data_IF_936072860344
#
_entry.id   IF_936072860344
#
_cell.length_a   1.000
_cell.length_b   1.000
_cell.length_c   1.000
_cell.angle_alpha   90.00
_cell.angle_beta   90.00
_cell.angle_gamma   90.00
#
_symmetry.space_group_name_H-M   'P 1'
#
loop_
_entity.id
_entity.type
_entity.pdbx_description
1 polymer ?
#
# COMPACT_ATOMS: atom_id res chain seq x y z
N UNK A 1 -4.75 21.48 13.77
CA UNK A 1 -4.70 21.24 12.62
C UNK A 1 -6.11 20.39 12.57
N UNK A 2 -7.09 20.64 11.15
CA UNK A 2 -7.88 19.90 10.84
C UNK A 2 -7.05 18.15 10.07
N UNK A 3 -7.43 17.18 10.68
CA UNK A 3 -6.73 15.91 9.94
C UNK A 3 -7.28 15.77 8.46
N UNK A 4 -6.41 15.42 7.68
CA UNK A 4 -7.22 15.39 6.82
C UNK A 4 -8.27 14.68 5.81
N UNK A 5 -8.66 15.28 4.72
CA UNK A 5 -10.05 14.41 4.68
C UNK A 5 -9.59 12.77 4.12
N UNK A 6 -10.66 12.05 4.47
CA UNK A 6 -10.12 10.46 3.78
C UNK A 6 -11.66 9.96 2.31
N UNK A 7 -11.15 9.89 1.66
CA UNK A 7 -12.06 9.46 0.30
C UNK A 7 -11.63 7.84 0.68
N UNK A 8 -12.83 7.00 0.44
CA UNK A 8 -13.02 5.93 0.06
C UNK A 8 -13.70 5.41 -0.97
N UNK A 9 -12.67 4.62 -2.05
CA UNK A 9 -12.88 3.97 -3.01
C UNK A 9 -13.66 2.76 -3.14
N UNK A 10 -14.54 2.02 -3.14
CA UNK A 10 -14.90 0.98 -3.07
C UNK A 10 -15.51 -0.08 -3.83
N UNK A 11 -14.45 -0.97 -4.96
CA UNK A 11 -14.82 -1.53 -5.57
C UNK A 11 -15.70 -2.99 -5.06
N UNK A 12 -17.08 -3.18 -5.51
CA UNK A 12 -17.94 -3.71 -4.91
C UNK A 12 -18.48 -4.65 -6.10
N UNK A 13 -18.84 -6.14 -5.60
CA UNK A 13 -19.56 -7.38 -5.99
C UNK A 13 -21.00 -7.68 -5.27
N UNK A 14 -21.13 -8.47 -4.85
CA UNK A 14 -22.24 -9.57 -4.44
C UNK A 14 -22.15 -9.07 -3.22
N UNK A 15 -20.65 -9.38 -2.12
CA UNK A 15 -20.70 -9.30 -0.86
C UNK A 15 -20.71 -7.97 -0.87
N UNK A 16 -20.74 -7.72 0.80
CA UNK A 16 -20.86 -6.16 0.96
C UNK A 16 -20.09 -5.95 2.73
N UNK A 17 -20.02 -7.15 3.61
CA UNK A 17 -19.56 -7.14 4.83
C UNK A 17 -18.45 -6.22 4.67
N UNK A 18 -16.96 -6.74 4.01
CA UNK A 18 -15.49 -5.55 3.92
C UNK A 18 -16.19 -4.23 3.86
N UNK A 19 -17.08 -4.34 2.72
CA UNK A 19 -17.14 -2.18 2.64
C UNK A 19 -16.98 -1.77 4.58
N UNK A 20 -18.47 -2.47 5.34
CA UNK A 20 -18.32 -1.99 6.66
C UNK A 20 -17.09 -2.16 7.30
N UNK A 21 -16.54 -3.10 7.36
CA UNK A 21 -14.89 -3.20 7.76
C UNK A 21 -14.35 -2.51 7.26
N UNK A 22 -14.08 -1.85 6.34
CA UNK A 22 -13.51 -0.58 5.49
C UNK A 22 -13.78 0.90 5.97
N UNK A 23 -15.14 0.87 6.64
CA UNK A 23 -15.93 2.43 6.63
C UNK A 23 -15.32 2.49 7.94
N UNK A 24 -15.66 1.44 9.18
CA UNK A 24 -14.92 1.25 10.47
C UNK A 24 -13.69 1.60 10.79
N UNK A 25 -12.72 1.07 9.18
CA UNK A 25 -11.45 0.92 9.52
C UNK A 25 -10.66 2.69 9.42
N UNK A 26 -11.51 3.30 8.34
CA UNK A 26 -10.77 4.51 7.96
C UNK A 26 -11.41 5.63 8.48
N UNK A 27 -12.95 5.59 8.87
CA UNK A 27 -13.63 6.81 9.02
C UNK A 27 -13.37 8.16 8.37
N UNK A 28 -13.71 7.14 7.12
CA UNK A 28 -13.65 8.41 5.85
C UNK A 28 -14.62 9.41 5.66
N UNK A 29 -14.91 10.42 5.50
CA UNK A 29 -15.12 11.90 5.14
C UNK A 29 -16.01 11.64 3.98
N UNK A 30 -15.69 11.03 3.01
CA UNK A 30 -16.24 10.93 1.48
C UNK A 30 -16.56 8.79 1.46
N UNK A 31 -17.77 8.19 0.78
CA UNK A 31 -17.64 7.20 0.03
C UNK A 31 -17.76 7.26 -1.02
N UNK A 32 -17.83 5.95 -1.74
CA UNK A 32 -17.65 5.90 -3.57
C UNK A 32 -17.92 4.49 -3.97
N UNK A 33 -19.14 4.26 -4.39
CA UNK A 33 -18.77 2.76 -5.09
C UNK A 33 -18.51 2.46 -6.45
N UNK A 34 -17.66 1.48 -7.14
CA UNK A 34 -17.72 1.25 -8.55
C UNK A 34 -18.54 -0.21 -8.77
N UNK A 35 -19.07 -0.72 -9.12
CA UNK A 35 -19.71 -2.16 -9.18
C UNK A 35 -20.58 -1.95 -10.82
N UNK A 36 -21.01 -3.46 -10.72
CA UNK A 36 -22.10 -3.81 -11.81
C UNK A 36 -23.70 -3.32 -11.60
N UNK A 37 -23.91 -3.23 -12.61
CA UNK A 37 -25.12 -2.69 -13.39
C UNK A 37 -26.33 -3.51 -12.44
N UNK A 38 -25.93 -4.67 -12.15
CA UNK A 38 -26.85 -5.98 -11.51
C UNK A 38 -26.98 -5.25 -10.14
N UNK A 39 -26.14 -4.64 -9.63
CA UNK A 39 -25.77 -4.40 -7.94
C UNK A 39 -26.12 -2.89 -7.97
N UNK A 40 -26.19 -1.98 -8.66
CA UNK A 40 -26.24 -0.14 -8.67
C UNK A 40 -27.21 -0.02 -7.79
N UNK A 41 -28.37 -0.37 -7.95
CA UNK A 41 -29.64 0.32 -7.05
C UNK A 41 -29.71 -0.57 -5.76
N UNK A 42 -28.76 -1.80 -5.45
CA UNK A 42 -28.63 -2.41 -3.77
C UNK A 42 -27.44 -0.90 -3.06
N UNK A 43 -26.26 -0.97 -3.94
CA UNK A 43 -25.71 -0.23 -3.41
C UNK A 43 -25.96 1.54 -3.51
N UNK A 44 -26.41 1.92 -4.48
CA UNK A 44 -27.09 2.97 -3.62
C UNK A 44 -27.89 3.59 -2.81
N UNK A 45 -29.09 2.40 -2.31
CA UNK A 45 -29.55 2.29 -1.08
C UNK A 45 -28.67 2.07 0.32
N UNK A 46 -27.74 1.39 0.43
CA UNK A 46 -27.06 0.83 1.24
C UNK A 46 -25.84 2.05 1.42
N UNK A 47 -25.52 2.79 0.49
CA UNK A 47 -24.22 3.66 0.83
C UNK A 47 -25.15 5.03 1.71
N UNK A 48 -26.46 5.14 0.94
CA UNK A 48 -27.48 6.42 1.79
C UNK A 48 -27.61 5.36 3.22
N UNK A 49 -27.57 4.40 3.73
CA UNK A 49 -27.66 3.65 4.71
C UNK A 49 -27.02 3.87 5.84
N UNK A 50 -25.49 3.56 5.14
CA UNK A 50 -24.12 3.66 5.75
C UNK A 50 -23.90 4.87 5.90
N UNK A 51 -24.16 6.51 4.85
CA UNK A 51 -24.01 7.22 5.56
C UNK A 51 -24.37 8.01 6.55
N UNK A 52 -25.61 7.96 6.56
CA UNK A 52 -26.47 7.99 7.92
C UNK A 52 -26.00 7.45 9.13
N UNK A 53 -25.19 6.10 8.71
CA UNK A 53 -24.74 5.39 10.01
C UNK A 53 -23.56 5.63 10.86
N UNK A 54 -22.38 5.78 9.81
CA UNK A 54 -21.33 6.19 9.92
C UNK A 54 -20.76 7.63 10.18
N UNK A 55 -21.69 8.47 9.77
CA UNK A 55 -21.69 9.94 9.50
C UNK A 55 -20.90 10.83 8.76
N UNK A 56 -20.58 9.87 7.23
CA UNK A 56 -19.57 10.08 6.01
C UNK A 56 -20.43 10.97 5.10
N UNK A 57 -20.09 11.95 3.94
CA UNK A 57 -20.93 12.46 2.89
C UNK A 57 -20.85 11.16 2.09
N UNK A 58 -22.05 10.90 1.48
CA UNK A 58 -22.59 10.20 0.34
C UNK A 58 -21.81 10.62 -0.77
N UNK A 59 -20.73 9.66 -1.71
CA UNK A 59 -20.30 9.85 -3.21
C UNK A 59 -21.04 9.28 -4.28
N UNK A 60 -20.59 8.92 -5.06
CA UNK A 60 -21.27 8.16 -6.10
C UNK A 60 -21.48 6.99 -6.36
N UNK A 61 -22.42 6.28 -6.73
CA UNK A 61 -22.42 5.23 -7.48
C UNK A 61 -22.18 4.84 -8.37
N UNK A 62 -20.65 4.61 -9.43
CA UNK A 62 -20.79 4.16 -10.48
C UNK A 62 -20.55 2.40 -11.03
N UNK A 63 -21.62 2.63 -12.24
CA UNK A 63 -21.81 0.67 -12.55
C UNK A 63 -21.07 0.56 -13.90
N UNK A 64 -20.84 -0.45 -14.42
CA UNK A 64 -20.40 -0.95 -15.37
C UNK A 64 -21.54 -2.06 -16.06
N UNK A 65 -22.04 -2.16 -17.34
CA UNK A 65 -22.40 -3.09 -17.87
C UNK A 65 -22.63 -4.25 -18.29
N UNK A 66 -21.09 -4.65 -18.51
CA UNK A 66 -20.36 -5.68 -18.40
C UNK A 66 -19.14 -5.79 -18.09
N UNK A 67 -18.55 -6.41 -17.01
CA UNK A 67 -17.09 -7.01 -16.50
C UNK A 67 -16.31 -7.98 -17.13
N UNK A 68 -16.70 -8.45 -17.95
CA UNK A 68 -16.53 -9.57 -18.76
C UNK A 68 -15.52 -8.99 -19.96
N UNK A 69 -15.72 -7.91 -20.73
CA UNK A 69 -15.23 -7.66 -21.93
C UNK A 69 -13.91 -7.04 -22.07
N UNK A 70 -13.66 -6.66 -23.21
CA UNK A 70 -11.99 -6.13 -23.11
C UNK A 70 -11.74 -4.89 -22.92
N UNK A 71 -12.74 -4.01 -22.99
CA UNK A 71 -13.12 -2.75 -22.68
C UNK A 71 -13.71 -2.20 -21.24
N UNK A 72 -13.87 -3.34 -20.42
CA UNK A 72 -14.12 -3.38 -18.77
C UNK A 72 -12.91 -2.84 -17.93
N UNK A 73 -11.86 -3.18 -18.70
CA UNK A 73 -10.40 -2.84 -17.96
C UNK A 73 -10.53 -1.40 -17.61
N UNK A 74 -10.51 -0.82 -18.70
CA UNK A 74 -10.93 0.70 -19.08
C UNK A 74 -11.60 1.93 -18.87
N UNK A 75 -12.97 0.92 -18.81
CA UNK A 75 -14.58 1.35 -18.10
C UNK A 75 -14.17 1.55 -16.62
N UNK A 76 -12.95 0.34 -15.78
CA UNK A 76 -13.14 1.16 -14.65
C UNK A 76 -12.39 1.48 -14.08
N UNK A 77 -10.90 1.83 -14.72
CA UNK A 77 -10.15 2.75 -14.71
C UNK A 77 -10.52 4.06 -14.97
N UNK A 78 -11.62 4.56 -15.97
CA UNK A 78 -12.56 5.44 -15.93
C UNK A 78 -13.63 6.00 -14.92
N UNK A 79 -14.22 5.27 -14.10
CA UNK A 79 -15.11 5.42 -13.52
C UNK A 79 -14.12 6.25 -12.03
N UNK A 80 -13.07 5.14 -11.29
CA UNK A 80 -11.99 5.70 -10.80
C UNK A 80 -11.81 6.91 -10.58
N UNK A 81 -11.72 7.06 -12.10
CA UNK A 81 -10.60 8.27 -12.35
C UNK A 81 -11.68 9.95 -12.50
N UNK A 82 -12.90 9.68 -13.01
CA UNK A 82 -14.29 10.25 -12.61
C UNK A 82 -14.19 10.62 -11.11
N UNK A 83 -14.57 9.92 -10.28
CA UNK A 83 -14.42 9.65 -9.04
C UNK A 83 -13.14 10.80 -8.48
N UNK A 84 -12.23 10.71 -8.60
CA UNK A 84 -11.26 11.42 -8.52
C UNK A 84 -11.10 12.86 -8.99
N UNK A 85 -11.27 12.79 -9.90
CA UNK A 85 -11.82 14.06 -10.31
C UNK A 85 -12.90 15.15 -10.21
N UNK A 86 -13.72 14.19 -9.32
CA UNK A 86 -15.20 14.81 -8.92
C UNK A 86 -14.67 15.52 -7.41
N UNK A 87 -13.63 14.77 -6.67
CA UNK A 87 -13.78 14.83 -5.74
C UNK A 87 -12.23 15.94 -5.51
N UNK A 88 -11.31 15.83 -5.99
CA UNK A 88 -10.28 16.99 -6.84
C UNK A 88 -11.50 18.62 -6.72
N UNK A 89 -12.11 18.37 -7.77
CA UNK A 89 -12.97 19.74 -7.94
C UNK A 89 -14.25 20.18 -6.42
N UNK A 90 -13.97 19.45 -5.67
CA UNK A 90 -15.12 19.44 -4.61
C UNK A 90 -13.69 20.19 -3.07
N UNK A 91 -12.67 19.80 -3.62
CA UNK A 91 -11.68 20.00 -2.78
C UNK A 91 -10.54 21.59 -3.05
N UNK A 92 -11.48 22.14 -3.97
CA UNK A 92 -10.21 23.37 -4.73
C UNK A 92 -9.37 22.99 -5.02
N UNK A 93 -8.57 21.84 -5.69
CA UNK A 93 -7.09 21.51 -6.21
C UNK A 93 -6.50 21.03 -5.03
N UNK A 94 -6.63 21.46 -3.46
CA UNK A 94 -6.16 21.15 -2.24
C UNK A 94 -6.05 19.66 -1.70
N UNK A 95 -6.36 18.41 -2.54
CA UNK A 95 -6.54 16.99 -1.87
C UNK A 95 -5.01 16.66 -2.30
N UNK A 96 -4.19 16.99 -1.18
CA UNK A 96 -3.07 15.61 -0.30
C UNK A 96 -3.82 13.97 -1.26
N UNK A 97 -2.98 13.80 -1.87
CA UNK A 97 -2.92 12.19 -2.74
C UNK A 97 -3.01 11.04 -1.42
N UNK A 98 -2.56 11.18 0.02
CA UNK A 98 -2.85 10.49 0.87
C UNK A 98 -3.88 10.23 1.70
N UNK A 99 -5.03 11.36 1.28
CA UNK A 99 -6.59 10.95 1.60
C UNK A 99 -7.11 9.60 1.05
N UNK A 100 -6.66 9.19 -0.43
CA UNK A 100 -7.68 8.32 -0.93
C UNK A 100 -6.94 7.08 -0.58
N UNK A 101 -8.17 6.37 -0.53
CA UNK A 101 -8.29 4.67 -0.29
C UNK A 101 -8.85 4.03 -1.27
N UNK A 102 -8.53 3.00 -1.54
CA UNK A 102 -8.81 2.33 -2.94
C UNK A 102 -9.35 0.68 -2.11
N UNK A 103 -10.24 0.65 -1.92
CA UNK A 103 -10.86 -1.02 -2.01
C UNK A 103 -10.96 -2.23 -2.68
N UNK A 104 -9.82 -3.08 -2.81
CA UNK A 104 -10.18 -3.77 -3.76
C UNK A 104 -10.82 -5.13 -3.40
N UNK A 105 -11.11 -5.63 -2.25
CA UNK A 105 -11.65 -6.80 -2.11
C UNK A 105 -13.17 -7.04 -3.10
N UNK A 106 -13.73 -6.41 -3.33
CA UNK A 106 -14.75 -6.70 -3.69
C UNK A 106 -14.95 -6.90 -5.35
N UNK A 107 -15.72 -7.49 -6.00
CA UNK A 107 -15.75 -7.57 -7.57
C UNK A 107 -15.01 -8.84 -8.10
N UNK A 108 -14.69 -8.70 -9.43
CA UNK A 108 -14.03 -9.36 -10.07
C UNK A 108 -12.69 -9.38 -9.81
N UNK A 109 -11.97 -10.16 -10.09
CA UNK A 109 -10.49 -10.17 -10.12
C UNK A 109 -9.54 -9.00 -11.37
N UNK A 110 -10.65 -8.79 -12.00
CA UNK A 110 -10.16 -7.42 -12.96
C UNK A 110 -10.20 -6.31 -12.53
N UNK A 111 -11.64 -5.94 -11.55
CA UNK A 111 -11.98 -4.84 -10.92
C UNK A 111 -10.47 -4.66 -9.60
N UNK A 112 -10.40 -5.82 -9.30
CA UNK A 112 -9.45 -5.82 -7.93
C UNK A 112 -7.83 -5.46 -9.04
N UNK A 113 -7.33 -5.85 -10.04
CA UNK A 113 -6.30 -5.68 -11.03
C UNK A 113 -6.37 -3.84 -11.04
N UNK A 114 -7.69 -3.63 -11.75
CA UNK A 114 -8.43 -2.17 -12.26
C UNK A 114 -7.75 -1.29 -10.80
N UNK A 115 -8.42 -1.43 -9.44
CA UNK A 115 -8.15 -1.03 -8.44
C UNK A 115 -7.15 -0.52 -7.78
N UNK A 116 -5.97 -1.45 -8.23
CA UNK A 116 -4.59 -1.05 -8.01
C UNK A 116 -3.69 -0.82 -8.71
N UNK A 117 -4.45 -0.85 -10.18
CA UNK A 117 -3.59 0.28 -10.91
C UNK A 117 -3.99 1.95 -10.82
N UNK A 118 -5.12 2.35 -10.46
CA UNK A 118 -5.96 3.40 -10.39
C UNK A 118 -4.87 4.19 -9.13
N UNK A 119 -4.85 2.99 -7.69
CA UNK A 119 -4.79 3.64 -6.77
C UNK A 119 -3.18 3.95 -7.32
N UNK A 120 -2.34 3.56 -7.40
CA UNK A 120 -1.24 3.68 -8.29
C UNK A 120 -1.14 5.03 -8.74
N UNK A 121 -1.74 5.22 -10.09
CA UNK A 121 -2.28 6.49 -10.56
C UNK A 121 -2.59 7.75 -10.07
N UNK A 122 -3.61 7.52 -8.93
CA UNK A 122 -4.11 8.55 -7.78
C UNK A 122 -2.96 8.56 -6.74
N UNK A 123 -2.11 8.03 -6.56
CA UNK A 123 -0.96 8.29 -5.84
C UNK A 123 -2.22 7.90 -4.18
N UNK A 124 -2.83 6.85 -4.53
CA UNK A 124 -3.78 6.27 -3.09
C UNK A 124 -3.39 5.13 -2.53
N UNK A 125 -3.73 4.69 -1.57
CA UNK A 125 -3.26 3.84 -0.80
C UNK A 125 -4.67 2.84 -1.07
N UNK A 126 -4.20 1.51 -1.88
CA UNK A 126 -5.07 0.61 -2.12
C UNK A 126 -5.16 -0.56 -0.76
N UNK A 127 -6.17 -0.84 -0.67
CA UNK A 127 -5.99 -2.15 0.42
C UNK A 127 -6.83 -3.33 -0.08
N UNK A 128 -6.43 -4.66 0.89
CA UNK A 128 -7.51 -5.60 0.64
C UNK A 128 -8.38 -5.83 2.35
N UNK A 129 -9.13 -6.57 2.12
CA UNK A 129 -10.30 -7.11 3.46
C UNK A 129 -10.23 -8.81 3.50
N UNK A 130 -9.21 -9.16 4.64
CA UNK A 130 -9.03 -10.38 4.56
C UNK A 130 -10.82 -11.00 4.72
N UNK A 131 -11.06 -12.44 4.54
CA UNK A 131 -11.95 -12.84 5.21
C UNK A 131 -11.62 -13.44 7.33
N UNK A 132 -12.22 -13.32 8.22
CA UNK A 132 -11.92 -13.71 8.79
C UNK A 132 -11.98 -15.29 9.03
N UNK A 133 -11.03 -15.91 9.78
CA UNK A 133 -11.39 -17.56 9.82
C UNK A 133 -12.57 -17.72 10.34
N UNK A 134 -12.89 -19.11 10.09
CA UNK A 134 -13.99 -19.70 10.60
C UNK A 134 -14.43 -19.53 11.76
N UNK A 135 -15.60 -18.87 12.16
CA UNK A 135 -16.75 -18.30 13.45
C UNK A 135 -15.87 -17.80 14.14
N UNK A 136 -14.82 -16.59 13.82
CA UNK A 136 -13.90 -15.37 13.81
C UNK A 136 -14.74 -14.34 13.28
N UNK A 137 -15.06 -12.95 14.63
CA UNK A 137 -15.68 -12.09 14.08
C UNK A 137 -14.30 -10.98 12.93
N UNK A 138 -14.69 -10.24 11.86
CA UNK A 138 -13.88 -9.50 11.52
C UNK A 138 -13.80 -8.34 12.37
N UNK A 139 -12.37 -8.21 12.26
CA UNK A 139 -11.59 -7.21 13.09
C UNK A 139 -11.12 -6.00 12.30
N UNK A 140 -11.53 -4.30 12.26
CA UNK A 140 -10.86 -3.67 11.52
C UNK A 140 -9.15 -3.34 10.96
N UNK A 141 -8.98 -3.80 12.10
CA UNK A 141 -7.36 -3.48 12.38
C UNK A 141 -6.59 -4.73 11.91
N UNK A 142 -7.22 -5.91 12.09
CA UNK A 142 -6.41 -6.85 11.95
C UNK A 142 -6.55 -7.79 10.51
N UNK A 143 -8.02 -7.38 10.00
CA UNK A 143 -8.34 -7.73 8.70
C UNK A 143 -7.96 -7.20 7.31
N UNK A 144 -7.68 -5.99 7.76
CA UNK A 144 -6.94 -5.13 6.61
C UNK A 144 -5.83 -4.85 6.03
N UNK A 145 -5.21 -5.29 5.11
CA UNK A 145 -3.72 -5.44 4.83
C UNK A 145 -4.25 -4.03 3.78
N UNK A 146 -2.93 -3.03 4.07
CA UNK A 146 -2.63 -1.99 3.24
C UNK A 146 -1.62 -3.28 1.99
N UNK A 147 -2.03 -2.48 0.63
CA UNK A 147 -0.92 -2.33 -0.32
C UNK A 147 -0.28 -1.55 -0.39
N UNK A 148 1.34 -1.40 -0.70
CA UNK A 148 2.68 -1.13 -1.37
C UNK A 148 2.12 -0.64 -2.72
N UNK A 149 2.48 0.95 -2.39
CA UNK A 149 2.61 1.28 -3.80
C UNK A 149 3.20 1.02 -4.86
N UNK A 150 3.36 1.22 -5.89
CA UNK A 150 4.10 0.52 -6.87
C UNK A 150 4.87 1.77 -7.17
N UNK A 151 4.89 2.49 -7.31
CA UNK A 151 6.28 3.64 -7.20
C UNK A 151 7.35 3.28 -6.03
N UNK A 152 6.79 2.93 -4.24
CA UNK A 152 7.45 2.70 -3.34
C UNK A 152 8.22 1.18 -3.62
N UNK A 153 7.62 0.14 -4.45
CA UNK A 153 8.21 -1.01 -4.63
C UNK A 153 8.95 -0.93 -5.88
N UNK A 154 8.66 -0.10 -6.85
CA UNK A 154 9.55 0.40 -7.90
C UNK A 154 11.43 0.88 -7.13
N UNK A 155 10.76 1.88 -6.22
CA UNK A 155 12.20 2.47 -5.55
C UNK A 155 12.77 1.33 -4.41
N UNK A 156 12.03 0.26 -3.72
CA UNK A 156 13.00 -0.80 -3.48
C UNK A 156 13.47 -1.36 -4.34
N UNK A 157 13.01 -1.89 -5.34
CA UNK A 157 13.90 -2.48 -6.51
C UNK A 157 15.25 -1.81 -7.05
N UNK A 158 14.94 -0.66 -6.90
CA UNK A 158 16.06 0.11 -6.86
C UNK A 158 17.38 0.04 -6.25
N UNK A 159 17.17 -0.08 -4.71
CA UNK A 159 17.91 -0.49 -3.78
C UNK A 159 18.99 -1.39 -3.86
N UNK A 160 20.06 -1.68 -3.50
CA UNK A 160 20.68 -2.96 -3.88
C UNK A 160 20.58 -4.00 -2.28
N UNK A 161 20.32 -5.41 -2.79
CA UNK A 161 19.60 -6.10 -2.22
C UNK A 161 20.34 -5.96 -0.74
N UNK A 162 21.83 -5.69 -0.66
CA UNK A 162 22.52 -5.32 0.63
C UNK A 162 21.90 -3.78 1.70
N UNK A 163 21.22 -3.23 1.14
CA UNK A 163 21.23 -1.68 1.28
C UNK A 163 19.07 -2.23 2.02
N UNK A 164 18.52 -3.00 1.29
CA UNK A 164 17.63 -3.65 1.94
C UNK A 164 17.49 -4.42 3.22
N UNK A 165 18.03 -5.33 3.46
CA UNK A 165 18.88 -5.83 4.17
C UNK A 165 19.40 -5.00 5.51
N UNK A 166 20.30 -4.41 4.88
CA UNK A 166 20.61 -3.11 6.32
C UNK A 166 19.08 -2.57 6.57
N UNK A 167 18.39 -2.48 5.82
CA UNK A 167 17.39 -1.59 6.40
C UNK A 167 16.33 -2.49 7.37
N UNK A 168 16.39 -4.13 6.81
CA UNK A 168 15.77 -4.93 7.68
C UNK A 168 15.84 -5.31 9.23
N UNK A 169 17.84 -5.25 9.10
CA UNK A 169 18.42 -5.46 10.67
C UNK A 169 17.90 -4.25 11.37
N UNK A 170 17.37 -3.17 11.02
CA UNK A 170 17.08 -1.70 11.96
C UNK A 170 15.66 -2.02 12.83
N UNK A 171 14.65 -3.58 12.07
CA UNK A 171 13.37 -3.11 12.32
C UNK A 171 13.07 -3.02 13.75
N UNK A 172 14.09 -3.57 14.85
CA UNK A 172 14.02 -3.61 16.40
C UNK A 172 14.57 -2.55 16.84
N UNK A 173 15.08 -1.16 16.19
CA UNK A 173 15.74 -0.26 16.81
C UNK A 173 14.86 1.27 16.96
N UNK A 174 14.78 1.26 17.72
CA UNK A 174 13.60 2.74 17.55
C UNK A 174 14.11 4.03 17.18
N UNK A 175 15.75 4.16 17.11
CA UNK A 175 16.30 5.29 16.55
C UNK A 175 17.28 5.15 16.05
N UNK A 176 18.00 5.63 14.73
CA UNK A 176 19.37 5.44 13.68
C UNK A 176 19.35 6.22 13.39
N UNK A 177 20.71 6.24 12.81
CA UNK A 177 21.51 7.16 12.54
C UNK A 177 21.28 7.30 11.10
N UNK A 178 20.87 8.77 10.45
CA UNK A 178 21.42 8.76 9.16
C UNK A 178 22.46 8.51 8.74
N UNK A 179 23.64 9.51 9.59
CA UNK A 179 25.22 9.71 8.86
C UNK A 179 25.54 7.93 9.11
N UNK A 180 25.38 6.84 9.80
CA UNK A 180 25.49 5.54 9.74
C UNK A 180 24.75 4.62 8.26
N UNK A 181 23.63 5.43 8.37
CA UNK A 181 22.84 4.59 7.25
C UNK A 181 23.53 4.93 5.97
N UNK A 182 24.13 6.50 5.39
CA UNK A 182 24.73 6.53 4.32
C UNK A 182 26.35 6.03 3.92
N UNK A 183 27.03 5.76 5.53
CA UNK A 183 28.28 4.92 5.81
C UNK A 183 27.65 3.54 5.07
N UNK A 184 26.79 2.88 5.63
CA UNK A 184 26.67 1.48 5.80
C UNK A 184 25.70 0.65 4.63
N UNK A 185 25.29 1.79 3.81
CA UNK A 185 24.44 1.62 2.62
C UNK A 185 25.03 2.30 1.52
N UNK A 186 24.37 2.20 -0.13
CA UNK A 186 24.53 2.87 -1.27
C UNK A 186 23.97 3.70 -0.76
N UNK A 187 22.62 4.47 -0.06
CA UNK A 187 21.56 4.98 -0.07
C UNK A 187 22.09 6.03 0.54
N UNK A 188 21.37 6.91 -1.18
CA UNK A 188 22.06 8.61 -1.12
C UNK A 188 20.63 9.35 -0.60
N UNK A 189 21.18 10.54 -0.25
CA UNK A 189 20.13 11.61 0.42
C UNK A 189 19.21 11.91 -0.30
N UNK A 190 18.89 11.51 -1.47
CA UNK A 190 17.40 11.86 -2.59
C UNK A 190 16.68 10.35 -2.63
N UNK A 191 17.63 9.25 -2.46
CA UNK A 191 16.75 7.89 -2.26
C UNK A 191 16.61 8.12 -0.44
N UNK A 192 16.85 8.40 0.42
CA UNK A 192 16.49 8.65 1.72
C UNK A 192 15.09 9.38 1.83
N UNK A 193 14.97 10.97 0.94
CA UNK A 193 14.18 11.46 0.49
C UNK A 193 12.54 10.44 0.38
N UNK A 194 13.36 9.93 -1.16
CA UNK A 194 12.04 9.24 -1.85
C UNK A 194 11.52 8.15 -0.69
N UNK A 195 12.15 7.99 0.41
CA UNK A 195 11.99 6.28 1.27
C UNK A 195 11.16 7.23 2.43
N UNK A 196 11.56 8.13 2.81
CA UNK A 196 10.31 8.89 3.61
C UNK A 196 9.19 9.50 2.90
N UNK A 197 9.09 10.13 2.14
CA UNK A 197 7.78 10.76 1.27
C UNK A 197 6.98 9.00 0.89
N UNK A 198 8.31 7.97 0.44
CA UNK A 198 7.32 6.60 0.26
C UNK A 198 6.43 6.08 1.87
N UNK A 199 7.04 6.94 2.84
CA UNK A 199 6.35 6.58 3.93
C UNK A 199 6.89 5.03 5.11
N UNK A 200 7.96 4.75 4.50
CA UNK A 200 8.89 3.53 4.25
C UNK A 200 10.32 3.72 5.75
N UNK A 201 10.42 5.05 6.14
CA UNK A 201 11.23 5.77 6.56
C UNK A 201 10.83 6.99 7.21
N UNK A 202 10.43 7.35 8.65
CA UNK A 202 10.06 8.69 9.31
C UNK A 202 11.87 9.23 9.35
N UNK A 203 11.75 9.96 8.68
CA UNK A 203 13.50 11.21 9.03
C UNK A 203 12.96 12.21 9.58
N UNK A 204 13.71 12.03 10.75
CA UNK A 204 13.85 13.60 11.63
C UNK A 204 15.14 14.24 11.28
N UNK A 205 15.11 14.93 10.37
CA UNK A 205 16.44 16.07 10.32
C UNK A 205 17.52 16.79 11.08
N UNK A 206 16.64 17.36 11.96
CA UNK A 206 17.23 17.85 13.40
C UNK A 206 17.59 17.06 14.17
N UNK A 207 17.45 15.61 14.22
CA UNK A 207 17.93 14.88 15.28
C UNK A 207 19.15 14.29 14.31
N UNK A 208 19.09 14.38 13.32
CA UNK A 208 19.85 13.56 12.28
C UNK A 208 19.66 11.86 12.40
N UNK A 209 18.38 11.60 12.61
CA UNK A 209 18.16 10.44 12.92
C UNK A 209 16.92 9.80 12.00
N UNK A 210 16.59 8.29 11.72
CA UNK A 210 15.79 7.70 10.79
C UNK A 210 14.70 6.54 12.17
N UNK A 211 14.00 6.57 11.74
CA UNK A 211 13.13 5.09 12.09
C UNK A 211 12.22 4.35 11.02
N UNK A 212 12.16 3.22 11.16
CA UNK A 212 11.26 2.56 9.84
C UNK A 212 10.01 2.51 10.44
N UNK A 213 9.04 3.29 9.58
CA UNK A 213 7.59 3.32 9.86
C UNK A 213 7.19 2.28 10.12
N UNK A 214 5.75 1.88 10.59
CA UNK A 214 4.91 0.66 10.39
C UNK A 214 4.80 0.25 9.12
N UNK A 215 4.79 1.42 8.48
CA UNK A 215 4.26 0.42 7.07
C UNK A 215 5.38 -0.04 6.22
N UNK A 216 6.57 0.63 6.39
CA UNK A 216 7.92 -0.07 6.29
C UNK A 216 8.21 -1.05 6.76
N UNK A 217 8.14 -1.38 8.15
CA UNK A 217 8.55 -2.60 8.64
C UNK A 217 7.38 -3.53 8.26
N UNK A 218 6.17 -3.34 8.13
CA UNK A 218 5.39 -4.27 7.27
C UNK A 218 5.77 -4.94 5.71
N UNK A 219 6.10 -3.81 4.71
CA UNK A 219 6.52 -3.76 3.66
C UNK A 219 7.83 -4.74 3.51
N UNK A 220 8.71 -4.23 4.32
CA UNK A 220 10.16 -5.18 4.05
C UNK A 220 9.94 -6.61 4.62
N UNK A 221 8.88 -7.04 6.07
CA UNK A 221 8.16 -8.35 6.39
C UNK A 221 8.40 -9.03 5.08
N UNK A 222 6.56 -8.07 4.41
CA UNK A 222 6.44 -9.20 3.52
C UNK A 222 6.87 -9.08 2.25
N UNK A 223 7.95 -8.29 2.04
CA UNK A 223 9.06 -8.17 0.46
C UNK A 223 10.15 -9.72 0.64
N UNK A 224 10.09 -9.89 1.99
CA UNK A 224 11.12 -10.94 2.76
C UNK A 224 10.65 -12.79 2.29
N UNK A 225 10.85 -13.21 1.01
CA UNK A 225 10.74 -14.34 0.79
C UNK A 225 11.67 -15.21 1.61
N UNK A 226 11.14 -16.73 1.34
CA UNK A 226 12.16 -17.65 2.63
C UNK A 226 13.41 -17.45 2.27
N UNK A 227 14.20 -16.95 1.30
CA UNK A 227 15.31 -16.86 0.64
C UNK A 227 16.03 -15.69 1.41
N UNK A 228 14.87 -14.71 1.75
CA UNK A 228 15.93 -13.60 2.49
C UNK A 228 15.16 -13.63 3.92
N UNK A 229 14.18 -14.46 4.13
CA UNK A 229 14.51 -14.59 5.75
C UNK A 229 15.54 -15.54 6.01
N UNK A 230 15.80 -16.33 5.24
CA UNK A 230 17.09 -16.98 5.51
C UNK A 230 18.70 -16.19 5.78
N UNK A 231 18.71 -15.33 4.66
CA UNK A 231 19.03 -14.45 4.57
C UNK A 231 19.37 -13.08 6.00
N UNK A 232 18.08 -12.85 6.21
CA UNK A 232 18.00 -11.81 7.76
C UNK A 232 17.90 -13.02 8.83
N UNK A 233 18.00 -14.19 9.15
CA UNK A 233 18.12 -15.09 10.30
C UNK A 233 19.46 -15.16 9.78
N UNK A 234 20.38 -15.62 8.70
CA UNK A 234 21.81 -15.39 8.69
C UNK A 234 22.26 -14.08 9.50
N UNK A 235 22.04 -13.25 8.98
CA UNK A 235 22.09 -12.39 9.37
C UNK A 235 22.49 -11.57 11.15
N UNK A 236 21.32 -12.17 11.45
CA UNK A 236 21.07 -11.97 13.53
C UNK A 236 21.75 -12.98 13.92
N UNK A 237 22.24 -14.36 13.17
CA UNK A 237 23.08 -15.20 13.64
C UNK A 237 24.64 -14.94 13.59
N UNK A 238 24.76 -13.57 12.88
CA UNK A 238 26.15 -13.95 12.53
C UNK A 238 26.98 -14.24 11.54
N UNK A 239 26.10 -14.90 10.77
CA UNK A 239 26.69 -15.58 9.45
C UNK A 239 27.05 -14.86 8.01
N UNK A 240 26.52 -13.73 7.86
CA UNK A 240 26.48 -12.56 7.19
C UNK A 240 27.97 -12.34 6.21
N UNK A 241 29.09 -12.57 7.47
CA UNK A 241 30.75 -12.28 7.20
C UNK A 241 31.08 -13.31 6.60
N UNK A 242 30.66 -14.64 6.86
CA UNK A 242 30.95 -15.85 6.33
C UNK A 242 30.16 -15.97 4.84
N UNK A 243 29.39 -15.35 4.40
CA UNK A 243 28.18 -15.25 3.26
C UNK A 243 29.06 -14.65 2.31
N UNK A 244 29.34 -13.46 2.83
CA UNK A 244 30.29 -12.25 1.59
C UNK A 244 31.65 -12.64 1.40
N UNK A 245 32.52 -13.18 2.62
CA UNK A 245 33.68 -14.06 1.77
C UNK A 245 33.45 -15.42 0.86
N UNK A 246 32.42 -16.21 0.79
CA UNK A 246 32.42 -16.99 0.14
C UNK A 246 31.49 -16.41 -1.43
N UNK A 247 30.87 -15.20 -1.53
CA UNK A 247 30.49 -14.47 -2.15
C UNK A 247 31.80 -13.83 -2.79
N UNK A 248 32.59 -13.52 -2.53
CA UNK A 248 33.90 -12.66 -2.94
C UNK A 248 34.95 -13.94 -3.23
N UNK A 249 35.01 -14.90 -2.38
CA UNK A 249 35.70 -16.04 -3.51
C UNK A 249 34.87 -16.48 -4.50
N UNK A 250 34.15 -16.93 -4.83
CA UNK A 250 33.72 -17.19 -6.20
C UNK A 250 33.48 -15.77 -7.41
N UNK A 251 33.40 -14.24 -7.17
CA UNK A 251 33.51 -13.64 -8.02
C UNK A 251 35.29 -13.62 -8.00
N UNK A 252 35.82 -13.80 -7.43
CA UNK A 252 37.45 -14.58 -7.53
C UNK A 252 37.85 -15.51 -8.93
N UNK A 253 37.03 -16.58 -8.43
CA UNK A 253 37.47 -17.72 -9.39
C UNK A 253 36.80 -17.55 -10.67
N UNK A 254 35.56 -16.56 -10.72
CA UNK A 254 34.83 -16.66 -11.78
C UNK A 254 35.39 -15.79 -12.76
N UNK A 255 36.64 -14.57 -12.26
CA UNK A 255 37.31 -13.61 -13.27
C UNK A 255 38.90 -14.12 -13.61
N UNK A 256 39.15 -14.94 -12.98
CA UNK A 256 40.56 -15.75 -13.47
C UNK A 256 40.52 -16.85 -14.89
N UNK A 257 39.16 -16.74 -15.05
CA UNK A 257 38.81 -18.13 -16.24
C UNK A 257 38.21 -17.54 -17.47
N UNK A 258 38.44 -16.48 -17.72
CA UNK A 258 37.95 -15.42 -19.17
C UNK A 258 38.90 -14.92 -19.35
#
# INVERSE_FOLDING_TARGET
LKPDPVVLILLMGEQHEHAITSIQRFTPDAVHIVTSDKFEKSYKRRLNDWSKKYDFRKGTVQSLDDLFEETALGSLIGCVFNIGGHEFRLFEGEMNTSMWKVGITGGTMLMAAAGTMMASLLDAQAFYVTKPAEGKAIMPNKNIIILPEINTLKMLMTLNPSDVVYLAMNLQNEENSLEELHKNTSIVPWMMMMLDSGGILDIDLNSGSYQLSEFGIRLLTMLATSEQNKIIQAITEGELEAMKQKADEKFEETTYHG
#
